data_IF_972453491458
#
_entry.id   IF_972453491458
#
_cell.length_a   1.000
_cell.length_b   1.000
_cell.length_c   1.000
_cell.angle_alpha   90.00
_cell.angle_beta   90.00
_cell.angle_gamma   90.00
#
_symmetry.space_group_name_H-M   'P 1'
#
loop_
_entity.id
_entity.type
_entity.pdbx_description
1 polymer ?
#
# COMPACT_ATOMS: atom_id res chain seq x y z
N UNK A 1 40.42 25.62 75.13
CA UNK A 1 39.39 25.03 75.59
C UNK A 1 38.10 25.39 75.26
N UNK A 2 37.52 24.55 74.12
CA UNK A 2 36.34 24.66 73.37
C UNK A 2 36.63 24.98 72.42
N UNK A 3 36.35 24.47 71.00
CA UNK A 3 36.35 24.90 69.25
C UNK A 3 34.74 24.90 69.10
N UNK A 4 34.29 24.96 67.85
CA UNK A 4 32.65 25.20 67.44
C UNK A 4 31.99 26.32 67.14
N UNK A 5 32.04 26.76 66.03
CA UNK A 5 30.66 26.79 65.83
C UNK A 5 30.62 27.35 63.93
N UNK A 6 29.92 26.35 63.19
CA UNK A 6 29.69 26.44 61.95
C UNK A 6 28.87 27.17 61.71
N UNK A 7 29.43 27.54 60.48
CA UNK A 7 28.16 28.50 59.14
C UNK A 7 26.82 27.92 58.90
N UNK A 8 25.91 28.45 58.30
CA UNK A 8 24.46 27.76 58.10
C UNK A 8 24.43 27.53 56.55
N UNK A 9 24.26 25.83 56.33
CA UNK A 9 23.84 25.48 54.75
C UNK A 9 22.32 26.06 54.22
N UNK A 10 21.94 26.16 53.26
CA UNK A 10 20.88 26.63 52.73
C UNK A 10 19.97 25.38 52.70
N UNK A 11 18.83 25.07 53.19
CA UNK A 11 17.76 24.07 52.64
C UNK A 11 16.79 24.34 51.73
N UNK A 12 17.07 23.68 51.03
CA UNK A 12 16.56 22.81 49.73
C UNK A 12 14.87 22.49 50.32
N UNK A 13 13.47 23.08 49.68
CA UNK A 13 12.35 23.13 50.27
C UNK A 13 11.90 21.16 49.64
N UNK A 14 11.57 20.00 50.97
CA UNK A 14 10.80 19.32 50.52
C UNK A 14 9.74 19.78 50.12
N UNK A 15 9.32 17.78 48.92
CA UNK A 15 8.37 17.90 48.58
C UNK A 15 7.34 16.46 49.30
N UNK A 16 6.26 16.32 49.89
CA UNK A 16 5.63 16.09 50.76
C UNK A 16 4.74 14.49 49.95
N UNK A 17 5.45 13.53 49.80
CA UNK A 17 4.80 12.72 49.78
C UNK A 17 3.66 12.50 51.28
N UNK A 18 2.44 12.41 50.66
CA UNK A 18 1.58 11.60 51.69
C UNK A 18 0.34 10.79 50.58
N UNK A 19 0.41 9.60 50.91
CA UNK A 19 -0.23 8.18 50.00
C UNK A 19 -1.68 8.36 51.19
N UNK A 20 -2.63 7.82 50.42
CA UNK A 20 -3.78 6.90 50.80
C UNK A 20 -4.68 7.34 52.09
N UNK A 21 -5.71 7.66 51.69
CA UNK A 21 -7.21 6.91 52.15
C UNK A 21 -7.94 7.84 53.21
N UNK A 22 -8.86 8.28 52.59
CA UNK A 22 -10.26 8.49 53.10
C UNK A 22 -11.53 8.29 51.65
N UNK A 23 -12.01 6.83 52.29
CA UNK A 23 -13.69 6.39 52.08
C UNK A 23 -14.29 7.31 51.55
N UNK A 24 -15.35 6.40 50.19
CA UNK A 24 -16.53 7.29 49.48
C UNK A 24 -17.30 7.60 50.34
N UNK A 25 -18.39 8.47 49.98
CA UNK A 25 -19.74 8.47 49.38
C UNK A 25 -19.96 10.26 49.14
N UNK A 26 -21.42 10.55 48.86
CA UNK A 26 -21.60 11.00 47.52
C UNK A 26 -22.08 12.72 47.67
N UNK A 27 -21.56 13.35 46.73
CA UNK A 27 -21.72 14.15 46.34
C UNK A 27 -21.08 15.12 45.63
N UNK A 28 -21.68 15.97 44.25
CA UNK A 28 -21.24 16.78 43.61
C UNK A 28 -20.82 16.01 42.05
N UNK A 29 -21.56 16.24 41.41
CA UNK A 29 -21.54 15.93 39.80
C UNK A 29 -21.86 17.17 39.21
N UNK A 30 -20.20 17.77 38.36
CA UNK A 30 -21.00 18.98 37.45
C UNK A 30 -22.49 18.47 36.54
N UNK A 31 -23.10 19.51 36.52
CA UNK A 31 -24.03 19.34 35.49
C UNK A 31 -23.75 19.36 34.18
N UNK A 32 -23.48 18.32 33.13
CA UNK A 32 -23.83 18.59 32.02
C UNK A 32 -25.29 18.27 31.86
N UNK A 33 -24.98 19.94 30.76
CA UNK A 33 -26.87 19.86 30.22
C UNK A 33 -26.98 19.43 28.95
N UNK A 34 -27.63 18.01 28.78
CA UNK A 34 -27.94 17.27 27.55
C UNK A 34 -29.28 18.69 26.82
N UNK A 35 -29.09 18.98 26.32
CA UNK A 35 -30.06 19.26 24.72
C UNK A 35 -30.63 17.95 24.30
N UNK A 36 -31.98 17.92 24.42
CA UNK A 36 -32.63 16.55 24.56
C UNK A 36 -32.95 16.97 22.48
N UNK A 37 -32.90 15.36 22.06
CA UNK A 37 -33.39 15.15 20.52
C UNK A 37 -34.93 15.08 20.70
N UNK A 38 -35.41 16.00 20.37
CA UNK A 38 -36.90 15.75 20.10
C UNK A 38 -37.88 16.77 18.84
N UNK A 39 -38.12 16.36 18.18
CA UNK A 39 -39.43 17.33 17.64
C UNK A 39 -38.37 18.18 16.32
N UNK A 40 -38.00 17.52 15.41
CA UNK A 40 -37.82 19.06 13.95
C UNK A 40 -38.82 18.48 13.00
N UNK A 41 -40.13 18.73 12.63
CA UNK A 41 -41.18 18.60 12.10
C UNK A 41 -40.24 18.18 10.17
N UNK A 42 -40.59 16.62 10.13
CA UNK A 42 -40.31 16.14 8.77
C UNK A 42 -40.96 17.11 7.69
N UNK A 43 -41.59 17.88 7.52
CA UNK A 43 -41.84 19.15 6.19
C UNK A 43 -40.57 20.16 5.96
N UNK A 44 -39.65 20.39 6.27
CA UNK A 44 -38.61 21.33 6.12
C UNK A 44 -37.56 20.33 5.21
N UNK A 45 -37.61 19.32 5.98
CA UNK A 45 -36.81 18.77 4.74
C UNK A 45 -36.70 18.19 3.48
N UNK A 46 -38.28 18.38 3.01
CA UNK A 46 -39.08 18.01 1.98
C UNK A 46 -38.72 19.26 0.84
N UNK A 47 -38.31 20.50 1.30
CA UNK A 47 -38.20 21.78 0.78
C UNK A 47 -36.86 22.26 0.27
N UNK A 48 -35.78 21.63 0.84
CA UNK A 48 -35.11 22.01 0.71
C UNK A 48 -33.82 21.04 -0.37
N UNK A 49 -35.08 20.38 -0.43
CA UNK A 49 -33.78 19.52 -1.82
C UNK A 49 -34.45 20.10 -3.43
N UNK A 50 -35.13 21.11 -3.50
CA UNK A 50 -35.29 21.78 -4.94
C UNK A 50 -34.94 23.20 -5.31
N UNK A 51 -34.00 23.56 -4.61
CA UNK A 51 -33.17 24.78 -4.61
C UNK A 51 -31.86 24.89 -4.59
N UNK A 52 -31.14 24.37 -5.30
CA UNK A 52 -29.64 24.34 -5.76
C UNK A 52 -29.05 22.98 -6.85
N UNK A 53 -29.27 23.47 -8.32
CA UNK A 53 -28.75 22.51 -8.77
C UNK A 53 -27.13 22.84 -9.43
N UNK A 54 -26.69 23.96 -8.27
CA UNK A 54 -24.83 23.70 -8.46
C UNK A 54 -24.17 23.99 -8.12
N UNK A 55 -24.11 22.44 -7.28
CA UNK A 55 -21.92 21.98 -6.43
C UNK A 55 -22.08 21.06 -6.21
N UNK A 56 -22.27 20.05 -7.12
CA UNK A 56 -21.31 18.93 -7.27
C UNK A 56 -20.23 18.75 -7.95
N UNK A 57 -19.17 18.53 -7.24
CA UNK A 57 -18.14 18.82 -7.47
C UNK A 57 -17.89 17.61 -8.64
N UNK A 58 -17.24 18.18 -9.78
CA UNK A 58 -16.94 17.30 -10.73
C UNK A 58 -15.86 15.78 -10.41
N UNK A 59 -15.88 15.38 -9.17
CA UNK A 59 -14.52 14.28 -9.12
C UNK A 59 -15.31 12.97 -9.81
N UNK A 60 -16.39 12.59 -9.82
CA UNK A 60 -17.02 11.53 -10.08
C UNK A 60 -16.99 11.07 -11.32
N UNK A 61 -16.46 12.33 -12.41
CA UNK A 61 -16.69 11.82 -13.75
C UNK A 61 -15.22 11.37 -14.00
N UNK A 62 -13.67 11.63 -13.72
CA UNK A 62 -12.75 11.09 -13.89
C UNK A 62 -12.68 10.04 -13.07
N UNK A 63 -12.83 9.28 -11.87
CA UNK A 63 -13.18 7.78 -11.68
C UNK A 63 -14.23 7.01 -12.65
N UNK A 64 -15.30 7.56 -13.16
CA UNK A 64 -16.14 6.61 -13.23
C UNK A 64 -15.24 6.53 -15.17
N UNK A 65 -14.80 7.41 -15.60
CA UNK A 65 -13.92 7.56 -17.54
C UNK A 65 -12.84 6.70 -16.94
N UNK A 66 -11.98 6.42 -15.64
CA UNK A 66 -10.52 5.61 -15.65
C UNK A 66 -11.28 4.00 -15.55
N UNK A 67 -12.18 4.38 -14.26
CA UNK A 67 -12.66 2.68 -14.59
C UNK A 67 -13.56 2.00 -15.69
N UNK A 68 -14.01 3.03 -16.96
CA UNK A 68 -14.60 2.62 -18.34
C UNK A 68 -13.17 2.44 -19.16
N UNK A 69 -11.80 3.12 -18.93
CA UNK A 69 -10.95 3.35 -20.02
C UNK A 69 -10.08 1.64 -19.34
N UNK A 70 -10.10 1.44 -17.82
CA UNK A 70 -9.60 -0.26 -17.90
C UNK A 70 -10.84 -1.17 -17.92
N UNK A 71 -11.94 -0.86 -18.37
CA UNK A 71 -12.76 -1.53 -19.02
C UNK A 71 -12.62 -1.94 -20.47
N UNK A 72 -12.12 -0.64 -21.23
CA UNK A 72 -12.40 -0.75 -22.66
C UNK A 72 -10.95 -1.09 -23.10
N UNK A 73 -9.54 -1.10 -22.19
CA UNK A 73 -8.55 -2.08 -22.33
C UNK A 73 -8.87 -3.50 -22.53
N UNK A 74 -8.44 -4.47 -23.21
CA UNK A 74 -8.78 -5.91 -23.74
C UNK A 74 -7.72 -6.53 -22.72
N UNK A 75 -7.32 -6.15 -21.45
CA UNK A 75 -6.17 -6.27 -20.90
C UNK A 75 -6.03 -6.81 -19.95
N UNK A 76 -7.15 -6.72 -19.22
CA UNK A 76 -7.98 -7.88 -18.05
C UNK A 76 -9.08 -9.11 -18.44
N UNK A 77 -8.81 -9.80 -19.79
CA UNK A 77 -9.43 -10.60 -19.93
C UNK A 77 -8.35 -11.69 -19.86
N UNK A 78 -8.83 -12.03 -18.38
CA UNK A 78 -8.35 -13.71 -17.78
C UNK A 78 -8.71 -14.23 -18.50
N UNK A 79 -8.09 -15.32 -19.37
CA UNK A 79 -8.68 -16.71 -20.39
C UNK A 79 -9.21 -17.23 -19.00
N UNK A 80 -10.35 -18.06 -19.56
CA UNK A 80 -10.99 -18.95 -18.67
C UNK A 80 -9.86 -20.38 -18.43
N UNK A 81 -9.90 -20.60 -16.95
CA UNK A 81 -9.16 -21.61 -17.18
C UNK A 81 -9.51 -22.93 -17.55
N UNK A 82 -8.39 -23.25 -18.18
CA UNK A 82 -8.38 -24.34 -19.60
C UNK A 82 -9.17 -25.90 -18.63
N UNK A 83 -10.62 -26.14 -18.91
CA UNK A 83 -10.92 -27.17 -18.20
C UNK A 83 -10.52 -28.55 -19.29
N UNK A 84 -9.85 -28.97 -18.34
CA UNK A 84 -8.73 -30.03 -19.40
C UNK A 84 -9.78 -31.11 -19.74
N UNK A 85 -11.13 -30.97 -21.28
CA UNK A 85 -11.82 -31.73 -21.48
C UNK A 85 -11.39 -32.93 -21.45
N UNK A 86 -11.81 -33.81 -20.47
CA UNK A 86 -11.50 -35.22 -20.58
C UNK A 86 -13.08 -35.75 -21.35
N UNK A 87 -12.80 -35.35 -22.62
CA UNK A 87 -13.46 -36.35 -23.37
C UNK A 87 -13.98 -37.88 -23.03
N UNK A 88 -15.10 -37.59 -22.03
CA UNK A 88 -15.56 -39.44 -21.84
C UNK A 88 -16.41 -40.01 -23.23
N UNK A 89 -15.05 -40.67 -23.21
CA UNK A 89 -15.29 -42.16 -24.20
C UNK A 89 -16.40 -43.36 -23.75
N UNK A 90 -17.77 -43.38 -24.00
CA UNK A 90 -18.43 -44.47 -23.40
C UNK A 90 -18.42 -45.65 -23.91
N UNK A 91 -17.91 -46.28 -24.85
CA UNK A 91 -17.26 -47.15 -25.50
C UNK A 91 -16.03 -48.57 -24.94
N UNK A 92 -16.54 -48.84 -23.52
CA UNK A 92 -15.58 -49.86 -23.00
C UNK A 92 -16.33 -50.99 -22.34
N UNK A 93 -17.30 -51.58 -22.95
CA UNK A 93 -18.16 -52.56 -22.48
C UNK A 93 -17.61 -53.96 -21.99
N UNK A 94 -17.36 -54.40 -20.96
CA UNK A 94 -17.16 -55.59 -20.15
C UNK A 94 -16.52 -55.83 -18.88
N UNK A 95 -17.26 -56.47 -17.65
CA UNK A 95 -16.36 -56.72 -16.65
C UNK A 95 -16.01 -58.28 -16.89
N UNK A 96 -14.59 -58.71 -16.29
CA UNK A 96 -14.08 -60.04 -16.05
C UNK A 96 -13.34 -60.80 -15.15
N UNK A 97 -12.97 -61.63 -14.48
CA UNK A 97 -13.37 -61.33 -12.98
C UNK A 97 -11.48 -61.19 -12.56
N UNK A 98 -12.16 -60.81 -10.52
CA UNK A 98 -10.52 -60.82 -10.00
C UNK A 98 -9.92 -62.41 -10.09
N UNK A 99 -8.58 -62.25 -9.81
CA UNK A 99 -7.49 -63.20 -10.12
C UNK A 99 -6.30 -62.69 -9.50
N UNK A 100 -6.05 -62.76 -8.20
CA UNK A 100 -4.81 -62.78 -7.25
C UNK A 100 -3.29 -62.55 -7.41
N UNK A 101 -3.22 -61.28 -6.64
CA UNK A 101 -1.79 -61.21 -6.42
C UNK A 101 -0.44 -60.87 -7.23
N UNK A 102 0.04 -59.47 -7.08
CA UNK A 102 1.52 -59.87 -6.50
C UNK A 102 1.86 -58.75 -6.08
N UNK A 103 2.33 -57.80 -5.15
CA UNK A 103 2.68 -57.03 -4.31
C UNK A 103 4.21 -56.78 -4.52
N UNK A 104 4.02 -55.93 -5.48
CA UNK A 104 5.43 -54.74 -6.15
C UNK A 104 5.73 -53.50 -5.67
N UNK A 105 5.83 -53.27 -4.60
CA UNK A 105 6.70 -52.13 -4.17
C UNK A 105 6.67 -50.78 -4.96
N UNK A 106 5.57 -49.51 -4.94
CA UNK A 106 5.94 -48.62 -5.40
C UNK A 106 6.85 -47.91 -4.33
N UNK A 107 8.29 -47.78 -4.79
CA UNK A 107 9.13 -47.36 -4.17
C UNK A 107 8.39 -45.65 -4.93
N UNK A 108 7.60 -44.58 -3.93
CA UNK A 108 7.63 -43.55 -4.27
C UNK A 108 9.22 -42.82 -4.38
N UNK A 109 9.97 -42.99 -5.28
CA UNK A 109 10.76 -41.75 -6.21
C UNK A 109 10.19 -40.58 -5.60
N UNK A 110 10.70 -39.42 -4.64
CA UNK A 110 10.38 -38.39 -5.21
C UNK A 110 10.34 -37.41 -6.23
N UNK A 111 9.21 -37.15 -7.21
CA UNK A 111 9.75 -36.90 -8.84
C UNK A 111 10.50 -35.62 -8.61
N UNK A 112 12.06 -35.43 -9.00
CA UNK A 112 12.60 -34.02 -8.98
C UNK A 112 12.23 -33.48 -9.86
N UNK A 113 10.26 -33.10 -10.18
CA UNK A 113 9.78 -32.02 -10.77
C UNK A 113 8.70 -30.63 -9.77
N UNK A 114 10.10 -30.86 -8.61
CA UNK A 114 9.89 -29.62 -7.98
C UNK A 114 11.79 -29.32 -7.54
N UNK A 115 12.62 -29.53 -8.81
CA UNK A 115 13.81 -28.97 -9.03
C UNK A 115 12.91 -27.03 -8.67
N UNK A 116 13.36 -26.52 -8.17
CA UNK A 116 13.03 -24.16 -8.36
C UNK A 116 13.45 -24.68 -9.80
N UNK A 117 12.66 -24.59 -10.90
CA UNK A 117 12.53 -23.92 -12.30
C UNK A 117 13.16 -22.45 -11.39
N UNK A 118 13.90 -22.56 -12.13
CA UNK A 118 14.37 -20.97 -11.90
C UNK A 118 13.34 -19.68 -12.77
N UNK A 119 12.48 -19.29 -12.36
CA UNK A 119 11.70 -18.83 -12.82
C UNK A 119 12.42 -17.57 -13.38
N UNK A 120 12.74 -18.06 -14.83
CA UNK A 120 14.00 -16.91 -15.83
C UNK A 120 13.26 -16.36 -16.30
N UNK A 121 12.57 -15.06 -15.80
CA UNK A 121 12.38 -14.12 -16.42
C UNK A 121 12.38 -13.10 -17.97
N UNK A 122 13.13 -14.42 -18.91
CA UNK A 122 13.73 -14.06 -19.95
C UNK A 122 13.24 -13.49 -21.05
N UNK A 123 12.33 -12.89 -20.56
CA UNK A 123 11.62 -11.72 -22.00
C UNK A 123 11.50 -10.09 -20.95
N UNK A 124 12.08 -10.10 -20.09
CA UNK A 124 12.14 -9.00 -19.29
C UNK A 124 13.60 -8.36 -19.16
N UNK A 125 14.14 -7.11 -20.01
CA UNK A 125 15.22 -6.38 -19.80
C UNK A 125 15.62 -6.30 -18.51
N UNK A 126 16.70 -6.40 -18.15
CA UNK A 126 17.28 -6.44 -16.95
C UNK A 126 17.28 -5.04 -15.95
N UNK A 127 17.52 -3.92 -16.83
CA UNK A 127 16.90 -2.36 -15.97
C UNK A 127 15.87 -2.15 -15.58
N UNK A 128 14.66 -3.38 -16.40
CA UNK A 128 13.04 -2.79 -15.59
C UNK A 128 12.75 -4.13 -14.30
N UNK A 129 13.71 -5.02 -14.52
CA UNK A 129 14.12 -5.89 -13.17
C UNK A 129 14.67 -5.66 -12.39
N UNK A 130 15.96 -4.89 -12.40
CA UNK A 130 16.64 -3.80 -11.22
C UNK A 130 15.46 -2.94 -10.68
N UNK A 131 14.75 -1.98 -11.43
CA UNK A 131 14.04 -1.57 -10.85
C UNK A 131 13.07 -2.00 -9.85
N UNK A 132 12.31 -2.53 -10.79
CA UNK A 132 10.96 -3.14 -10.02
C UNK A 132 10.86 -4.31 -8.78
N UNK A 133 12.33 -4.87 -9.16
CA UNK A 133 12.19 -6.36 -7.94
C UNK A 133 13.08 -5.65 -7.02
N UNK A 134 13.97 -4.38 -6.92
CA UNK A 134 14.71 -4.03 -5.71
C UNK A 134 14.83 -2.54 -5.57
N UNK A 135 15.13 -1.71 -6.54
CA UNK A 135 15.18 -0.22 -6.09
C UNK A 135 13.53 0.30 -5.84
N UNK A 136 12.75 -0.30 -6.55
CA UNK A 136 11.41 -0.75 -5.73
C UNK A 136 10.95 -0.58 -4.84
N UNK A 137 10.92 -1.97 -3.91
CA UNK A 137 10.47 -2.34 -2.94
C UNK A 137 11.46 -1.87 -1.51
N UNK A 138 12.60 -1.44 -1.81
CA UNK A 138 13.28 -0.78 -0.96
C UNK A 138 12.74 1.10 -0.62
N UNK A 139 12.98 1.21 -1.32
CA UNK A 139 12.17 2.86 -1.69
C UNK A 139 10.87 2.99 -0.64
N UNK A 140 10.08 2.01 -1.22
CA UNK A 140 8.43 2.08 -0.72
C UNK A 140 8.90 1.57 0.91
N UNK A 141 9.87 0.68 1.11
CA UNK A 141 9.83 0.08 2.49
C UNK A 141 10.69 1.68 3.47
N UNK A 142 11.34 2.13 2.85
CA UNK A 142 12.20 3.20 3.62
C UNK A 142 11.24 4.15 4.03
N UNK A 143 9.85 4.86 3.11
CA UNK A 143 8.70 5.37 3.53
C UNK A 143 7.85 4.86 4.50
N UNK A 144 7.90 3.82 4.70
CA UNK A 144 6.91 2.81 5.52
C UNK A 144 8.16 3.04 7.18
N UNK A 145 9.22 2.72 6.87
CA UNK A 145 10.00 2.97 8.05
C UNK A 145 9.95 4.58 8.70
N UNK A 146 9.85 5.57 7.80
CA UNK A 146 9.73 7.13 8.33
C UNK A 146 8.47 7.21 8.81
N UNK A 147 7.61 6.91 8.02
CA UNK A 147 5.85 6.88 8.52
C UNK A 147 5.85 6.34 10.04
N UNK A 148 6.93 4.72 10.44
CA UNK A 148 5.98 3.85 11.44
C UNK A 148 6.64 4.74 12.51
N UNK A 149 8.25 4.55 12.44
CA UNK A 149 9.12 5.04 13.34
C UNK A 149 9.45 6.31 13.70
N UNK A 150 9.26 7.47 12.81
CA UNK A 150 9.34 8.78 12.80
C UNK A 150 8.14 9.75 11.83
N UNK A 151 7.49 9.84 12.58
CA UNK A 151 5.96 10.51 11.98
C UNK A 151 6.27 12.02 12.03
N UNK A 152 7.04 12.01 13.16
CA UNK A 152 6.99 13.95 13.41
C UNK A 152 8.19 14.02 12.50
N UNK A 153 9.40 13.39 11.96
CA UNK A 153 10.01 13.74 10.93
C UNK A 153 9.38 13.76 9.87
N UNK A 154 8.52 12.62 9.77
CA UNK A 154 7.70 12.33 8.30
C UNK A 154 7.31 13.83 8.06
N UNK A 155 6.60 14.10 8.67
CA UNK A 155 5.32 15.31 8.89
C UNK A 155 6.50 16.66 8.46
N UNK A 156 6.81 16.58 9.62
CA UNK A 156 8.24 17.84 9.43
C UNK A 156 8.60 18.20 7.54
N UNK A 157 9.29 17.02 6.92
CA UNK A 157 9.58 17.23 5.73
C UNK A 157 8.54 17.44 4.70
N UNK A 158 7.44 16.88 5.01
CA UNK A 158 6.03 16.70 3.76
C UNK A 158 5.67 18.04 4.31
N UNK A 159 5.59 19.08 4.93
CA UNK A 159 5.15 20.43 5.03
C UNK A 159 5.16 20.58 6.37
N UNK A 160 6.33 21.59 6.47
CA UNK A 160 6.99 22.11 7.91
C UNK A 160 6.20 23.26 8.11
N UNK A 161 5.31 23.84 7.73
CA UNK A 161 4.85 25.00 8.39
C UNK A 161 3.44 24.37 8.72
N UNK A 162 2.78 23.12 8.18
CA UNK A 162 1.40 22.65 9.10
C UNK A 162 1.97 21.38 9.35
N UNK A 163 2.95 21.30 10.22
CA UNK A 163 3.43 19.96 10.81
C UNK A 163 3.52 20.36 12.50
N UNK A 164 2.58 18.92 12.78
CA UNK A 164 2.43 19.69 14.86
C UNK A 164 4.14 19.07 15.67
N UNK A 165 4.81 19.76 14.79
CA UNK A 165 6.21 18.91 15.94
C UNK A 165 6.21 17.69 16.42
N UNK A 166 6.95 17.93 17.25
CA UNK A 166 7.38 16.69 17.99
C UNK A 166 5.74 15.92 18.80
N UNK A 167 5.38 16.85 18.99
CA UNK A 167 3.79 15.93 19.70
C UNK A 167 2.77 16.02 19.02
N UNK A 168 2.43 14.66 17.89
CA UNK A 168 1.63 14.32 16.83
C UNK A 168 0.67 14.04 17.66
N UNK A 169 -0.38 14.41 17.27
CA UNK A 169 -2.35 13.85 17.51
C UNK A 169 -2.33 12.84 17.22
N UNK A 170 -3.22 12.08 18.19
CA UNK A 170 -3.23 10.70 17.70
C UNK A 170 -3.90 10.30 16.75
N UNK A 171 -5.08 10.88 15.93
CA UNK A 171 -5.58 10.82 15.16
C UNK A 171 -4.31 10.74 13.60
N UNK A 172 -3.57 11.67 13.74
CA UNK A 172 -2.32 12.10 12.76
C UNK A 172 -1.47 10.18 12.73
N UNK A 173 -1.36 10.06 14.26
CA UNK A 173 -0.54 9.16 14.69
C UNK A 173 -0.85 7.62 14.26
N UNK A 174 -2.24 7.44 14.31
CA UNK A 174 -2.99 6.48 14.14
C UNK A 174 -3.07 6.28 11.70
N UNK A 175 -3.22 7.62 11.51
CA UNK A 175 -3.27 7.71 9.78
C UNK A 175 -1.93 7.45 9.51
N UNK A 176 -0.68 7.90 10.12
CA UNK A 176 0.73 7.63 9.95
C UNK A 176 0.83 5.85 10.08
N UNK A 177 0.85 4.87 11.28
CA UNK A 177 0.72 4.19 11.29
C UNK A 177 -0.15 2.95 10.05
N UNK A 178 -1.26 3.63 10.07
CA UNK A 178 -2.03 3.17 8.71
C UNK A 178 -1.26 3.32 7.28
N UNK A 179 -0.48 4.00 6.82
CA UNK A 179 0.10 4.69 5.55
C UNK A 179 1.53 3.36 5.75
N UNK A 180 1.66 3.79 6.93
CA UNK A 180 3.31 2.85 7.46
C UNK A 180 3.02 1.45 7.00
N UNK A 181 1.77 0.88 7.16
CA UNK A 181 1.45 -0.83 7.16
C UNK A 181 1.17 -0.76 5.93
N UNK A 182 0.32 -0.12 4.75
CA UNK A 182 -0.16 -0.17 3.23
C UNK A 182 1.53 0.00 2.71
N UNK A 183 2.51 1.03 3.55
CA UNK A 183 3.14 1.04 2.34
C UNK A 183 4.57 -0.37 2.64
N UNK A 184 4.11 -0.31 3.47
CA UNK A 184 5.09 -2.15 3.93
C UNK A 184 4.24 -3.02 3.49
N UNK A 185 2.76 -3.93 3.16
CA UNK A 185 2.08 -4.14 2.15
C UNK A 185 2.63 -3.78 0.40
N UNK A 186 2.49 -3.00 0.51
CA UNK A 186 3.10 -2.73 -0.92
C UNK A 186 4.79 -2.84 -1.53
N UNK A 187 5.05 -2.74 -0.98
CA UNK A 187 6.98 -3.17 -1.02
C UNK A 187 6.80 -4.76 -0.53
N UNK A 188 5.78 -5.47 0.07
CA UNK A 188 6.21 -6.66 0.22
C UNK A 188 5.25 -7.32 -1.14
N UNK A 189 4.32 -6.77 -1.86
CA UNK A 189 3.55 -7.18 -3.05
C UNK A 189 4.79 -6.61 -4.06
N UNK A 190 5.35 -5.71 -4.36
CA UNK A 190 5.85 -5.37 -5.32
C UNK A 190 7.55 -6.74 -5.52
N UNK A 191 8.10 -6.87 -4.15
CA UNK A 191 9.26 -8.04 -3.62
C UNK A 191 8.72 -9.27 -4.21
N UNK A 192 7.69 -9.79 -4.05
CA UNK A 192 7.06 -11.35 -4.35
C UNK A 192 6.09 -11.75 -5.66
N UNK A 193 5.47 -10.71 -5.71
CA UNK A 193 4.42 -11.24 -7.11
C UNK A 193 4.90 -10.71 -8.08
N UNK A 194 6.16 -10.10 -8.68
CA UNK A 194 6.81 -9.88 -10.02
C UNK A 194 7.77 -11.36 -9.86
N UNK A 195 8.35 -11.98 -8.28
CA UNK A 195 9.38 -13.15 -8.35
C UNK A 195 8.53 -14.56 -8.44
N UNK A 196 7.34 -14.47 -8.09
CA UNK A 196 6.26 -15.17 -8.15
C UNK A 196 5.63 -15.70 -9.66
N UNK A 197 6.31 -15.08 -10.61
CA UNK A 197 5.67 -15.59 -12.29
C UNK A 197 6.94 -15.04 -12.90
N UNK A 198 6.50 -15.36 -13.88
CA UNK A 198 6.86 -15.36 -15.58
C UNK A 198 6.22 -14.92 -16.81
N UNK A 199 5.11 -14.84 -15.96
CA UNK A 199 3.85 -14.69 -16.94
C UNK A 199 3.62 -13.03 -17.45
N UNK A 200 4.04 -12.40 -18.25
CA UNK A 200 4.36 -11.25 -18.82
C UNK A 200 2.72 -10.49 -18.52
N UNK A 201 2.04 -10.84 -19.19
CA UNK A 201 0.48 -10.49 -18.61
C UNK A 201 0.44 -10.13 -16.89
N UNK A 202 0.83 -11.35 -16.17
CA UNK A 202 0.63 -10.85 -14.62
C UNK A 202 1.95 -9.52 -14.33
N UNK A 203 2.99 -9.14 -15.18
CA UNK A 203 3.66 -8.30 -15.27
C UNK A 203 3.01 -7.11 -15.27
N UNK A 204 2.38 -6.81 -16.74
CA UNK A 204 1.84 -5.51 -16.92
C UNK A 204 0.69 -5.09 -16.41
N UNK A 205 -0.56 -6.00 -16.10
CA UNK A 205 -1.23 -5.83 -15.47
C UNK A 205 -1.18 -5.40 -13.81
N UNK A 206 -0.11 -5.99 -13.01
CA UNK A 206 0.49 -5.26 -11.75
C UNK A 206 1.48 -3.68 -12.01
N UNK A 207 1.83 -3.41 -13.12
CA UNK A 207 2.50 -2.50 -13.36
C UNK A 207 1.64 -1.51 -14.04
N UNK A 208 0.27 -1.98 -13.94
CA UNK A 208 -0.63 -0.89 -14.74
C UNK A 208 -0.91 -0.51 -13.11
N UNK A 209 -0.98 -1.13 -12.05
CA UNK A 209 -2.23 -1.07 -11.08
C UNK A 209 -0.64 0.10 -10.49
N UNK A 210 0.18 -0.56 -10.48
CA UNK A 210 1.26 0.68 -9.66
C UNK A 210 1.89 2.05 -10.77
N UNK A 211 1.37 2.19 -11.63
CA UNK A 211 1.23 3.28 -12.47
C UNK A 211 0.18 4.31 -12.13
N UNK A 212 -1.14 3.77 -11.60
CA UNK A 212 -2.03 4.23 -11.19
C UNK A 212 -1.85 4.68 -9.92
N UNK A 213 -1.16 4.19 -9.01
CA UNK A 213 -0.47 4.31 -7.79
C UNK A 213 0.11 5.56 -7.84
N UNK A 214 1.19 5.48 -8.41
CA UNK A 214 2.15 6.54 -9.12
C UNK A 214 1.63 8.32 -9.36
N UNK A 215 0.27 8.20 -9.95
CA UNK A 215 -0.18 8.96 -10.01
C UNK A 215 -1.72 9.27 -8.85
N UNK A 216 -1.83 8.82 -8.10
CA UNK A 216 -2.07 8.86 -6.76
C UNK A 216 -0.80 9.60 -5.70
N UNK A 217 -0.05 9.32 -5.80
CA UNK A 217 1.35 9.52 -5.27
C UNK A 217 1.46 11.43 -5.16
N UNK A 218 1.89 11.18 -6.90
CA UNK A 218 2.47 12.56 -7.35
C UNK A 218 1.45 13.65 -6.97
N UNK A 219 -0.45 13.32 -7.00
CA UNK A 219 -1.49 14.50 -7.24
C UNK A 219 -1.30 14.19 -5.60
N UNK A 220 -0.94 13.48 -4.68
CA UNK A 220 -1.03 13.96 -3.06
C UNK A 220 -0.25 14.62 -2.29
N UNK A 221 0.85 15.39 -3.25
CA UNK A 221 1.69 16.75 -3.02
C UNK A 221 1.24 17.65 -3.20
N UNK A 222 0.28 17.90 -4.17
CA UNK A 222 -0.30 18.90 -4.65
C UNK A 222 -0.52 20.39 -3.83
N UNK A 223 -1.22 19.81 -3.07
CA UNK A 223 -1.66 20.37 -1.45
C UNK A 223 -0.22 21.85 -1.15
N UNK A 224 0.65 21.24 -1.23
CA UNK A 224 1.76 21.86 -0.80
C UNK A 224 2.11 23.05 -2.02
N UNK A 225 1.86 22.85 -2.94
CA UNK A 225 1.79 23.97 -3.97
C UNK A 225 2.32 23.52 -5.67
N UNK A 226 2.87 24.33 -6.36
CA UNK A 226 3.18 24.41 -7.86
C UNK A 226 4.70 23.83 -7.35
N UNK A 227 5.09 24.75 -6.51
CA UNK A 227 6.78 24.62 -6.52
C UNK A 227 7.47 23.25 -6.58
N UNK A 228 6.44 22.43 -5.74
CA UNK A 228 6.95 21.17 -5.27
C UNK A 228 7.57 20.28 -6.16
N UNK A 229 6.77 20.64 -7.53
CA UNK A 229 6.99 19.11 -8.79
C UNK A 229 7.96 20.40 -9.57
N UNK A 230 8.60 21.59 -9.75
CA UNK A 230 9.27 21.97 -10.52
C UNK A 230 10.64 22.99 -9.78
N UNK A 231 10.49 23.22 -8.59
CA UNK A 231 11.46 24.33 -7.82
C UNK A 231 13.07 23.25 -7.22
N UNK A 232 13.58 22.38 -7.94
CA UNK A 232 14.19 21.33 -7.42
C UNK A 232 15.48 21.67 -6.76
N UNK A 233 15.88 23.14 -6.62
CA UNK A 233 16.71 23.81 -5.67
C UNK A 233 16.06 24.32 -4.55
N UNK A 234 15.05 23.59 -4.08
CA UNK A 234 14.12 23.75 -2.76
C UNK A 234 13.97 22.70 -2.10
N UNK A 235 13.83 21.44 -3.07
CA UNK A 235 13.46 20.37 -2.69
C UNK A 235 14.48 19.60 -1.12
N UNK A 236 14.13 19.34 -0.04
CA UNK A 236 14.59 18.40 1.04
C UNK A 236 14.21 16.90 0.77
N UNK A 237 14.86 16.47 1.47
CA UNK A 237 14.60 14.56 1.25
C UNK A 237 13.75 13.86 0.92
N UNK A 238 12.75 14.58 1.44
CA UNK A 238 11.51 13.68 1.04
C UNK A 238 10.52 14.32 -0.56
N UNK A 239 10.95 15.20 -0.59
CA UNK A 239 10.65 15.78 -2.46
C UNK A 239 11.36 15.34 -2.98
N UNK A 240 12.68 14.63 -3.06
CA UNK A 240 13.35 14.03 -3.87
C UNK A 240 12.78 12.37 -4.09
N UNK A 241 12.24 11.74 -3.01
CA UNK A 241 11.72 10.78 -2.84
C UNK A 241 10.16 11.05 -3.45
N UNK A 242 9.53 11.65 -3.11
CA UNK A 242 7.94 12.04 -3.47
C UNK A 242 7.81 12.37 -5.15
N UNK A 243 8.53 13.37 -5.51
CA UNK A 243 8.26 13.93 -7.06
C UNK A 243 9.59 12.97 -7.98
N UNK A 244 10.79 13.74 -7.69
CA UNK A 244 11.43 12.69 -9.19
C UNK A 244 11.51 11.94 -9.01
N UNK A 245 11.57 10.64 -7.89
CA UNK A 245 11.83 9.15 -8.13
C UNK A 245 10.56 8.68 -8.61
N UNK A 246 9.43 9.27 -8.02
CA UNK A 246 8.18 8.35 -8.24
C UNK A 246 7.98 8.89 -10.06
N UNK A 247 8.51 10.03 -10.57
CA UNK A 247 8.45 10.48 -12.33
C UNK A 247 9.24 9.20 -12.84
N UNK A 248 10.25 9.31 -11.83
CA UNK A 248 11.22 7.89 -12.81
C UNK A 248 10.39 6.71 -13.02
N UNK A 249 9.72 6.19 -11.59
CA UNK A 249 9.35 5.10 -11.65
C UNK A 249 8.19 4.65 -12.73
N UNK A 250 7.15 5.80 -12.68
CA UNK A 250 6.30 6.06 -13.71
C UNK A 250 6.60 6.40 -15.09
N UNK A 251 8.06 6.71 -15.25
CA UNK A 251 8.44 7.01 -16.73
C UNK A 251 8.54 5.37 -17.25
N UNK A 252 9.23 4.55 -16.09
CA UNK A 252 10.26 3.13 -16.23
C UNK A 252 8.82 2.44 -16.69
N UNK A 253 7.96 2.10 -16.06
CA UNK A 253 6.68 1.49 -16.04
C UNK A 253 6.12 1.92 -17.56
N UNK A 254 5.75 2.99 -17.60
CA UNK A 254 5.43 3.46 -19.42
C UNK A 254 6.05 2.93 -20.25
N UNK A 255 7.99 2.61 -20.04
CA UNK A 255 8.22 2.26 -20.92
C UNK A 255 8.30 0.69 -20.79
N UNK A 256 8.42 -0.05 -19.92
CA UNK A 256 7.80 -1.19 -19.58
C UNK A 256 6.91 -1.24 -20.41
N UNK A 257 5.06 -1.06 -20.65
CA UNK A 257 4.59 -1.03 -21.11
C UNK A 257 4.25 -1.07 -22.65
N UNK A 258 4.87 0.25 -22.75
CA UNK A 258 5.55 0.34 -24.35
C UNK A 258 6.27 -0.77 -24.55
N UNK A 259 6.89 -1.74 -24.31
CA UNK A 259 8.18 -2.38 -24.56
C UNK A 259 9.38 -1.96 -25.46
N UNK A 260 9.69 -0.67 -24.86
CA UNK A 260 11.01 -0.44 -25.47
C UNK A 260 12.41 -1.31 -24.82
N UNK A 261 13.02 -1.41 -25.64
CA UNK A 261 14.11 -2.29 -24.81
C UNK A 261 13.85 -3.79 -25.20
N UNK A 262 12.54 -4.54 -25.50
CA UNK A 262 12.82 -5.68 -25.63
C UNK A 262 12.76 -5.73 -27.13
N UNK A 263 13.54 -7.45 -27.10
CA UNK A 263 13.89 -7.89 -28.22
C UNK A 263 12.72 -8.20 -28.98
N UNK A 264 13.01 -7.68 -30.91
CA UNK A 264 11.99 -7.70 -31.56
C UNK A 264 11.84 -9.63 -31.78
N UNK A 265 10.76 -10.40 -32.02
CA UNK A 265 10.94 -11.53 -32.35
C UNK A 265 11.19 -11.33 -33.71
N UNK A 266 12.02 -12.47 -34.08
CA UNK A 266 12.55 -12.61 -35.61
C UNK A 266 11.43 -13.65 -35.72
N UNK A 267 10.27 -12.98 -36.77
CA UNK A 267 9.01 -14.12 -36.88
C UNK A 267 9.77 -15.17 -38.19
N UNK A 268 9.76 -16.60 -37.46
CA UNK A 268 9.91 -17.96 -37.86
C UNK A 268 9.63 -18.07 -39.52
N UNK A 269 9.84 -17.81 -40.28
CA UNK A 269 9.48 -17.55 -41.88
C UNK A 269 9.23 -19.54 -41.63
N UNK A 270 8.37 -19.81 -41.74
CA UNK A 270 7.77 -21.07 -42.28
C UNK A 270 8.58 -21.16 -43.87
N UNK A 271 10.14 -22.01 -44.01
CA UNK A 271 9.57 -22.70 -45.40
C UNK A 271 9.07 -23.94 -45.31
N UNK A 272 8.17 -23.29 -46.50
CA UNK A 272 7.60 -24.52 -47.22
C UNK A 272 8.41 -25.14 -48.42
#
# INVERSE_FOLDING_TARGET
MHPDAPLPHPRLPALPLTLCNQRASPGWLPRRTTPALADVPLTLLSRARSLCPFLVPRRHLLGRAFVRALHRTRLLRFPPPSESRRAHNPDRAKPRPQTTASYLHCTMAPSPAASAAALSTHGVPAVYRLVFLWLEPLSILTGAFYAYFLPSTYLDLTHLASSPGAAVPISTSIIMIQLANLYMGLAMLEATVLRCTSDEQVWRTFIIGLLVADGGHLYSVHAVGRDVYWAWWKWNAIDWGNVPFVYFLAVTRILMLLRVGFAKQRGRTKQS
#
